data_IF_625431844906
#
_entry.id   IF_625431844906
#
_cell.length_a   1.000
_cell.length_b   1.000
_cell.length_c   1.000
_cell.angle_alpha   90.00
_cell.angle_beta   90.00
_cell.angle_gamma   90.00
#
_symmetry.space_group_name_H-M   'P 1'
#
loop_
_entity.id
_entity.type
_entity.pdbx_description
1 polymer ?
#
# COMPACT_ATOMS: atom_id res chain seq x y z
N UNK A 1 2.70 14.16 6.31
CA UNK A 1 2.73 14.64 7.85
C UNK A 1 1.85 15.86 8.22
N UNK A 2 2.54 16.84 7.84
CA UNK A 2 2.10 18.28 8.10
C UNK A 2 0.52 18.36 8.30
N UNK A 3 -0.08 17.76 7.21
CA UNK A 3 -1.20 17.72 6.95
C UNK A 3 -2.22 17.08 7.63
N UNK A 4 -1.70 16.70 8.38
CA UNK A 4 -2.61 15.59 9.60
C UNK A 4 -2.85 16.01 10.54
N UNK A 5 -4.08 15.52 11.09
CA UNK A 5 -4.54 16.25 11.82
C UNK A 5 -3.70 16.12 13.15
N UNK A 6 -4.04 17.30 14.51
CA UNK A 6 -3.22 17.51 15.14
C UNK A 6 -3.34 16.37 16.68
N UNK A 7 -4.29 15.40 16.82
CA UNK A 7 -4.79 14.43 17.17
C UNK A 7 -3.99 13.21 17.16
N UNK A 8 -4.10 13.35 15.52
CA UNK A 8 -2.96 11.86 14.97
C UNK A 8 -1.35 12.28 15.27
N UNK A 9 -1.03 13.11 14.71
CA UNK A 9 0.57 13.62 14.87
C UNK A 9 1.14 13.68 15.95
N UNK A 10 0.70 14.53 17.10
CA UNK A 10 0.96 14.87 18.70
C UNK A 10 1.25 13.21 19.19
N UNK A 11 -0.28 12.53 18.93
CA UNK A 11 -0.08 11.50 19.80
C UNK A 11 0.22 10.01 18.85
N UNK A 12 0.80 9.71 17.81
CA UNK A 12 0.82 8.65 16.79
C UNK A 12 2.36 8.80 16.82
N UNK A 13 3.33 7.70 16.66
CA UNK A 13 4.46 7.86 16.67
C UNK A 13 4.94 8.42 14.77
N UNK A 14 5.62 9.09 14.74
CA UNK A 14 5.67 9.69 13.52
C UNK A 14 6.60 8.73 12.26
N UNK A 15 7.48 7.13 12.99
CA UNK A 15 7.66 6.27 12.24
C UNK A 15 6.60 5.61 11.28
N UNK A 16 5.56 5.64 11.89
CA UNK A 16 4.34 4.69 11.75
C UNK A 16 3.91 5.82 10.63
N UNK A 17 3.84 6.98 10.13
CA UNK A 17 2.92 7.75 9.78
C UNK A 17 3.44 8.70 8.70
N UNK A 18 4.79 8.46 8.75
CA UNK A 18 5.50 8.99 7.36
C UNK A 18 6.10 8.21 6.61
N UNK A 19 5.97 8.47 5.29
CA UNK A 19 6.40 7.60 3.72
C UNK A 19 6.50 8.77 3.00
N UNK A 20 7.98 9.45 2.65
CA UNK A 20 7.94 10.53 2.19
C UNK A 20 7.07 11.34 1.29
N UNK A 21 7.19 10.81 0.23
CA UNK A 21 5.76 11.06 -0.84
C UNK A 21 4.36 10.27 -0.87
N UNK A 22 4.34 9.35 0.62
CA UNK A 22 3.34 8.67 0.95
C UNK A 22 3.56 7.11 0.36
N UNK A 23 4.54 7.10 -0.62
CA UNK A 23 4.74 5.66 -1.72
C UNK A 23 6.50 4.76 -1.34
N UNK A 24 7.29 5.33 -0.57
CA UNK A 24 8.23 4.75 -0.54
C UNK A 24 8.08 3.38 0.33
N UNK A 25 7.37 3.20 1.05
CA UNK A 25 7.31 1.63 1.50
C UNK A 25 6.28 0.82 0.64
N UNK A 26 5.59 1.24 -0.11
CA UNK A 26 4.77 0.65 -1.25
C UNK A 26 5.87 0.20 -2.36
N UNK A 27 6.84 0.79 -2.56
CA UNK A 27 8.11 0.88 -3.36
C UNK A 27 8.94 -0.30 -3.01
N UNK A 28 9.35 -0.47 -1.73
CA UNK A 28 10.25 -1.48 -0.84
C UNK A 28 9.42 -2.62 -0.76
N UNK A 29 8.23 -2.17 -0.84
CA UNK A 29 6.80 -3.69 -0.53
C UNK A 29 7.37 -4.75 -1.90
N UNK A 30 6.77 -3.67 -2.84
CA UNK A 30 6.56 -4.51 -4.39
C UNK A 30 7.86 -4.98 -4.51
N UNK A 31 9.21 -4.19 -4.73
CA UNK A 31 9.79 -4.83 -4.78
C UNK A 31 10.37 -6.09 -4.56
N UNK A 32 10.56 -6.32 -3.26
CA UNK A 32 11.01 -7.22 -2.14
C UNK A 32 10.09 -8.09 -1.29
N UNK A 33 8.94 -7.97 -1.13
CA UNK A 33 7.83 -8.90 -0.52
C UNK A 33 7.86 -10.25 -1.40
N UNK A 34 7.85 -10.21 -3.01
CA UNK A 34 7.96 -11.59 -3.69
C UNK A 34 8.75 -12.64 -3.67
N UNK A 35 10.24 -12.18 -2.61
CA UNK A 35 10.91 -12.83 -2.35
C UNK A 35 10.55 -14.06 -1.29
N UNK A 36 9.42 -13.57 -0.14
CA UNK A 36 8.66 -14.38 0.72
C UNK A 36 7.67 -14.71 0.78
N UNK A 37 7.02 -14.99 -0.53
CA UNK A 37 5.52 -15.38 -0.65
C UNK A 37 6.23 -16.51 -1.79
N UNK A 38 4.79 -17.74 -1.48
CA UNK A 38 5.23 -18.63 -2.26
C UNK A 38 4.44 -18.32 -3.54
N UNK A 39 4.92 -19.26 -4.80
CA UNK A 39 4.15 -19.07 -6.20
C UNK A 39 2.52 -19.05 -6.21
N UNK A 40 1.97 -18.36 -6.41
CA UNK A 40 0.54 -18.13 -6.26
C UNK A 40 -0.19 -17.46 -4.98
N UNK A 41 0.83 -17.36 -4.16
CA UNK A 41 0.45 -16.40 -3.00
C UNK A 41 0.03 -14.72 -2.79
N UNK A 42 -0.75 -14.71 -1.85
CA UNK A 42 -1.22 -13.06 -2.10
C UNK A 42 -0.62 -12.06 -1.13
N UNK A 43 -0.25 -10.89 -1.46
CA UNK A 43 -0.15 -10.00 -0.58
C UNK A 43 -1.02 -8.69 -0.53
N UNK A 44 -1.47 -8.15 0.67
CA UNK A 44 -2.58 -7.94 0.72
C UNK A 44 -1.93 -6.22 1.23
N UNK A 45 -2.16 -5.27 0.57
CA UNK A 45 -2.20 -3.98 1.51
C UNK A 45 -3.07 -3.13 1.84
N UNK A 46 -3.10 -2.25 2.87
CA UNK A 46 -3.92 -1.05 3.29
C UNK A 46 -3.01 0.21 2.31
N UNK A 47 -3.81 0.98 1.32
CA UNK A 47 -3.47 2.28 1.05
C UNK A 47 -4.36 3.59 1.57
N UNK A 48 -3.69 4.46 1.67
CA UNK A 48 -4.30 6.04 1.18
C UNK A 48 -5.37 6.00 0.48
N UNK A 49 -6.90 6.44 0.54
CA UNK A 49 -8.04 6.68 -0.56
C UNK A 49 -7.65 7.19 -1.89
N UNK A 50 -6.05 8.16 -2.07
CA UNK A 50 -5.87 8.50 -3.65
C UNK A 50 -5.00 7.53 -4.30
N UNK A 51 -4.52 6.47 -3.52
CA UNK A 51 -2.94 5.75 -3.93
C UNK A 51 -3.25 4.62 -4.66
N UNK A 52 -4.28 4.21 -5.04
CA UNK A 52 -4.76 2.57 -5.53
C UNK A 52 -4.33 3.03 -6.61
N UNK A 53 -4.20 3.66 -7.33
CA UNK A 53 -3.82 3.73 -9.11
C UNK A 53 -1.87 3.48 -8.87
N UNK A 54 -1.11 4.27 -8.07
CA UNK A 54 -0.07 4.74 -8.02
C UNK A 54 0.51 3.16 -7.41
N UNK A 55 -0.09 2.62 -6.25
CA UNK A 55 0.49 1.43 -5.56
C UNK A 55 -0.01 0.41 -6.76
N UNK A 56 -1.11 0.16 -7.54
CA UNK A 56 -1.45 -1.24 -8.39
C UNK A 56 0.11 -0.76 -9.49
N UNK A 57 0.20 0.34 -10.27
CA UNK A 57 1.34 0.14 -11.12
C UNK A 57 2.37 -0.39 -10.15
N UNK A 58 2.72 0.27 -9.39
CA UNK A 58 4.46 -0.59 -8.55
C UNK A 58 3.90 -1.94 -8.43
N UNK A 59 2.82 -2.89 -8.15
CA UNK A 59 2.94 -4.34 -8.20
C UNK A 59 3.12 -4.66 -9.61
N UNK A 60 2.36 -4.00 -10.80
CA UNK A 60 2.24 -4.47 -11.93
C UNK A 60 3.82 -4.19 -12.45
N UNK A 61 4.62 -3.69 -12.52
CA UNK A 61 6.11 -3.34 -12.48
C UNK A 61 6.83 -4.52 -11.89
N UNK A 62 6.51 -5.02 -10.70
CA UNK A 62 7.64 -5.30 -10.20
C UNK A 62 7.32 -7.01 -10.31
N UNK A 63 5.87 -7.37 -11.21
CA UNK A 63 5.55 -8.51 -11.69
C UNK A 63 4.64 -9.35 -10.36
N UNK A 64 3.98 -8.84 -9.79
CA UNK A 64 2.80 -8.90 -9.33
C UNK A 64 1.62 -9.19 -10.24
N UNK A 65 0.41 -10.02 -10.42
CA UNK A 65 -0.72 -10.08 -11.18
C UNK A 65 -1.90 -10.83 -10.12
N UNK A 66 -3.25 -10.49 -11.03
CA UNK A 66 -4.68 -10.82 -10.08
C UNK A 66 -4.72 -9.54 -9.13
N UNK A 67 -4.04 -8.59 -9.39
CA UNK A 67 -4.09 -6.76 -8.61
C UNK A 67 -5.86 -6.70 -8.93
N UNK A 68 -5.93 -6.32 -7.52
CA UNK A 68 -8.01 -5.63 -7.35
C UNK A 68 -7.87 -4.78 -6.33
N UNK A 69 -8.63 -3.54 -6.56
CA UNK A 69 -8.75 -2.64 -5.67
C UNK A 69 -10.24 -2.64 -4.85
N UNK A 70 -10.16 -2.70 -3.45
CA UNK A 70 -10.83 -2.98 -2.77
C UNK A 70 -11.20 -1.41 -1.74
N UNK A 71 -12.28 -0.89 -1.86
CA UNK A 71 -13.20 0.15 -1.00
C UNK A 71 -13.62 -0.63 0.16
N UNK A 72 -13.26 0.93 0.95
CA UNK A 72 -14.13 0.66 2.51
C UNK A 72 -15.68 0.64 2.65
N UNK A 73 -16.32 0.81 4.17
CA UNK A 73 -17.23 0.73 3.92
C UNK A 73 -18.05 2.24 3.52
N UNK A 74 -16.82 3.24 3.80
CA UNK A 74 -17.12 4.98 3.18
C UNK A 74 -17.24 4.89 1.51
N UNK A 75 -16.65 4.17 0.86
CA UNK A 75 -16.78 3.70 -0.81
C UNK A 75 -15.40 4.65 -1.07
N UNK A 76 -14.45 4.43 -0.17
CA UNK A 76 -13.08 4.88 -0.83
C UNK A 76 -12.27 3.72 -0.78
N UNK A 77 -11.19 3.88 -1.73
CA UNK A 77 -10.12 2.59 -2.17
C UNK A 77 -9.14 2.46 -0.81
N UNK A 78 -9.05 1.77 -0.80
CA UNK A 78 -8.74 1.27 0.71
C UNK A 78 -7.86 -0.21 0.73
N UNK A 79 -8.15 -0.80 0.02
CA UNK A 79 -7.31 -2.28 -0.11
C UNK A 79 -6.68 -2.63 -1.38
N UNK A 80 -5.41 -2.78 -1.58
CA UNK A 80 -5.21 -3.14 -3.04
C UNK A 80 -4.96 -4.99 -2.36
N UNK A 81 -5.29 -5.94 -3.59
CA UNK A 81 -4.53 -7.18 -3.44
C UNK A 81 -3.97 -7.91 -4.30
N UNK A 82 -2.99 -8.97 -4.75
CA UNK A 82 -2.02 -8.95 -5.62
C UNK A 82 -1.66 -10.63 -5.40
N UNK A 83 -1.81 -11.24 -6.65
CA UNK A 83 -0.89 -12.90 -6.18
C UNK A 83 0.63 -12.45 -6.66
N UNK A 84 1.65 -12.72 -6.35
CA UNK A 84 2.77 -13.52 -6.86
C UNK A 84 3.04 -14.39 -7.21
N UNK A 85 3.78 -14.40 -8.76
CA UNK A 85 4.15 -15.45 -9.61
C UNK A 85 5.11 -16.58 -9.02
#
# INVERSE_FOLDING_TARGET
YKALDTGVKDYEPKLALAAGDGLDYYRIIARDAGRHIKPGGALVLEIGATQAADVTALLEGAGYYEINVKKDYAGRDRIVTACWK
#
